data_IF_986228754689
#
_entry.id   IF_986228754689
#
_cell.length_a   1.000
_cell.length_b   1.000
_cell.length_c   1.000
_cell.angle_alpha   90.00
_cell.angle_beta   90.00
_cell.angle_gamma   90.00
#
_symmetry.space_group_name_H-M   'P 1'
#
loop_
_entity.id
_entity.type
_entity.pdbx_description
1 polymer ?
#
# COMPACT_ATOMS: atom_id res chain seq x y z
N UNK A 1 -21.97 6.98 -8.02
CA UNK A 1 -20.46 7.19 -7.82
C UNK A 1 -20.02 6.33 -6.78
N UNK A 2 -19.04 5.82 -6.90
CA UNK A 2 -18.88 4.87 -5.28
C UNK A 2 -17.65 5.96 -4.83
N UNK A 3 -17.64 6.15 -3.40
CA UNK A 3 -16.67 6.91 -2.78
C UNK A 3 -15.78 5.77 -2.09
N UNK A 4 -14.23 6.57 -2.32
CA UNK A 4 -13.67 4.94 -1.91
C UNK A 4 -12.27 6.27 -0.80
N UNK A 5 -11.58 5.65 0.28
CA UNK A 5 -10.67 5.39 0.92
C UNK A 5 -9.08 5.24 0.63
N UNK A 6 -7.72 5.53 0.37
CA UNK A 6 -6.90 5.03 0.64
C UNK A 6 -6.60 5.08 2.19
N UNK A 7 -5.82 3.94 2.27
CA UNK A 7 -5.89 3.93 4.13
C UNK A 7 -3.80 3.41 3.85
N UNK A 8 -3.53 3.94 4.35
CA UNK A 8 -1.99 3.64 4.81
C UNK A 8 -1.67 3.03 6.15
N UNK A 9 -0.58 2.31 6.16
CA UNK A 9 -0.41 1.69 7.17
C UNK A 9 0.05 2.71 8.29
N UNK A 10 0.08 1.13 9.41
CA UNK A 10 0.04 2.47 10.88
C UNK A 10 1.71 2.37 11.29
N UNK A 11 1.94 3.61 11.21
CA UNK A 11 3.38 4.10 11.45
C UNK A 11 3.69 3.16 13.11
N UNK A 12 2.99 2.95 14.09
CA UNK A 12 2.86 2.51 15.50
C UNK A 12 3.25 1.05 15.02
N UNK A 13 2.94 0.39 14.45
CA UNK A 13 3.73 -0.73 14.07
C UNK A 13 5.03 -1.02 13.73
N UNK A 14 5.47 0.02 13.42
CA UNK A 14 6.82 -0.01 12.60
C UNK A 14 8.01 1.24 13.41
N UNK A 15 7.84 1.76 14.33
CA UNK A 15 8.21 2.74 15.31
C UNK A 15 9.52 1.92 16.25
N UNK A 16 8.78 1.30 16.45
CA UNK A 16 10.63 0.18 17.29
C UNK A 16 11.57 0.46 16.38
N UNK A 17 11.32 0.19 15.24
CA UNK A 17 12.32 -0.55 14.36
C UNK A 17 13.33 1.13 14.30
N UNK A 18 13.04 2.30 14.40
CA UNK A 18 14.07 3.58 14.60
C UNK A 18 14.98 3.35 15.46
N UNK A 19 14.90 3.00 16.92
CA UNK A 19 15.80 2.82 17.64
C UNK A 19 17.01 1.50 17.54
N UNK A 20 16.81 -0.02 16.62
CA UNK A 20 17.04 -0.54 16.57
C UNK A 20 18.78 -0.36 15.84
N UNK A 21 19.66 -1.02 16.33
CA UNK A 21 20.90 -1.26 15.60
C UNK A 21 20.95 -1.52 14.10
N UNK A 22 21.80 -1.75 13.38
CA UNK A 22 21.66 -2.33 11.93
C UNK A 22 22.17 -3.73 11.97
N UNK A 23 22.92 -4.10 13.36
CA UNK A 23 22.80 -5.47 13.72
C UNK A 23 21.62 -6.30 13.96
N UNK A 24 20.83 -5.55 14.75
CA UNK A 24 19.33 -5.60 15.25
C UNK A 24 18.39 -6.10 14.43
N UNK A 25 18.75 -5.09 13.35
CA UNK A 25 17.87 -4.96 12.39
C UNK A 25 18.06 -6.65 10.91
N UNK A 26 19.56 -6.63 11.17
CA UNK A 26 20.05 -7.74 10.01
C UNK A 26 19.47 -8.90 10.74
N UNK A 27 19.59 -9.01 11.91
CA UNK A 27 18.57 -10.19 12.60
C UNK A 27 17.33 -10.51 12.63
N UNK A 28 16.62 -9.79 12.42
CA UNK A 28 14.74 -9.61 11.84
C UNK A 28 14.69 -9.52 10.13
N UNK A 29 15.96 -10.08 9.54
CA UNK A 29 15.83 -9.89 8.05
C UNK A 29 15.25 -8.19 7.72
N UNK A 30 15.14 -7.28 8.31
CA UNK A 30 15.20 -5.61 7.89
C UNK A 30 16.41 -5.50 7.41
N UNK A 31 16.70 -4.04 6.25
CA UNK A 31 17.87 -3.85 5.66
C UNK A 31 17.36 -2.24 5.81
N UNK A 32 17.95 -1.40 6.15
CA UNK A 32 18.00 -0.02 6.16
C UNK A 32 18.74 0.27 4.84
N UNK A 33 17.71 1.31 4.20
CA UNK A 33 18.81 1.88 2.94
C UNK A 33 18.32 3.06 2.75
N UNK A 34 19.13 3.96 2.23
CA UNK A 34 19.74 5.51 2.13
C UNK A 34 18.83 5.15 0.48
N UNK A 35 17.72 6.38 0.11
CA UNK A 35 17.26 6.80 -1.00
C UNK A 35 18.03 7.25 -1.77
N UNK A 36 18.66 6.81 -2.84
CA UNK A 36 19.17 7.00 -3.95
C UNK A 36 18.49 7.51 -5.32
N UNK A 37 17.61 7.26 -5.55
CA UNK A 37 16.58 7.72 -6.61
C UNK A 37 15.02 8.48 -6.27
N UNK A 38 14.80 9.25 -6.96
CA UNK A 38 12.83 10.24 -7.27
C UNK A 38 12.86 9.78 -8.10
N UNK A 39 11.12 9.70 -8.60
CA UNK A 39 10.66 7.79 -7.56
C UNK A 39 11.82 6.56 -7.41
N UNK A 40 11.38 6.01 -6.84
CA UNK A 40 11.88 4.42 -6.33
C UNK A 40 11.35 4.06 -5.39
N UNK A 41 10.90 4.76 -4.54
CA UNK A 41 10.93 4.10 -2.58
C UNK A 41 9.53 4.27 -2.42
N UNK A 42 8.67 4.05 -2.65
CA UNK A 42 6.93 4.31 -2.24
C UNK A 42 6.55 3.73 -0.83
N UNK A 43 6.44 4.58 0.09
CA UNK A 43 6.59 4.50 1.47
C UNK A 43 5.18 4.14 1.43
N UNK A 44 4.75 3.00 2.61
CA UNK A 44 3.72 2.61 2.80
C UNK A 44 2.84 3.12 4.10
N UNK A 45 3.46 3.83 5.21
CA UNK A 45 3.10 4.61 6.04
C UNK A 45 2.57 5.92 5.51
N UNK A 46 3.24 6.12 4.61
CA UNK A 46 3.16 8.28 4.10
C UNK A 46 2.21 8.10 2.40
N UNK A 47 2.08 6.76 1.86
CA UNK A 47 2.04 6.73 0.57
C UNK A 47 2.55 8.11 -0.50
N UNK A 48 3.64 8.04 -0.20
CA UNK A 48 4.29 9.03 -0.62
C UNK A 48 5.79 8.09 -0.98
N UNK A 49 6.10 8.42 -2.25
CA UNK A 49 7.62 8.36 -2.82
C UNK A 49 9.12 8.93 -1.82
N UNK A 50 9.26 8.35 -1.01
CA UNK A 50 10.96 8.63 -0.04
C UNK A 50 11.51 10.03 -0.74
N UNK A 51 11.97 10.76 -0.38
CA UNK A 51 13.04 11.86 -0.78
C UNK A 51 14.62 11.24 -0.89
N UNK A 52 15.34 11.55 -1.69
CA UNK A 52 16.57 11.45 -1.96
C UNK A 52 17.49 11.95 -0.45
N UNK A 53 18.14 10.67 -0.02
CA UNK A 53 18.89 10.91 0.88
C UNK A 53 18.39 10.65 2.26
N UNK A 54 16.69 10.42 1.85
CA UNK A 54 16.40 9.97 3.22
C UNK A 54 16.61 8.06 3.99
N UNK A 55 16.55 8.04 5.07
CA UNK A 55 16.53 6.25 5.27
C UNK A 55 15.47 5.54 5.31
N UNK A 56 14.99 4.39 4.73
CA UNK A 56 13.88 3.70 4.90
C UNK A 56 14.09 2.50 5.56
N UNK A 57 13.01 1.57 5.32
CA UNK A 57 13.19 0.08 6.16
C UNK A 57 12.50 -0.46 4.81
N UNK A 58 13.17 -1.50 4.64
CA UNK A 58 12.75 -2.65 4.01
C UNK A 58 12.77 -3.80 4.22
N UNK A 59 11.40 -4.54 4.89
CA UNK A 59 10.76 -5.40 5.33
C UNK A 59 9.34 -6.25 5.23
N UNK A 60 9.50 -7.26 5.37
CA UNK A 60 8.70 -7.89 4.56
C UNK A 60 7.50 -7.83 5.75
N UNK A 61 6.03 -7.60 4.87
CA UNK A 61 4.86 -7.31 5.90
C UNK A 61 3.96 -8.21 5.53
N UNK A 62 3.14 -8.46 6.81
CA UNK A 62 1.92 -9.14 6.18
C UNK A 62 0.70 -8.66 5.48
N UNK A 63 0.58 -8.38 4.65
CA UNK A 63 0.06 -7.28 3.67
C UNK A 63 -2.03 -7.84 3.33
N UNK A 64 -1.63 -8.97 3.78
CA UNK A 64 -3.01 -9.82 3.39
C UNK A 64 -3.26 -11.10 4.45
N UNK A 65 -3.20 -10.54 5.23
CA UNK A 65 -3.62 -11.84 6.62
C UNK A 65 -5.31 -12.22 6.90
N UNK A 66 -5.54 -13.00 5.52
CA UNK A 66 -6.84 -13.30 5.72
C UNK A 66 -6.22 -15.33 6.02
N UNK A 67 -7.58 -15.69 6.18
CA UNK A 67 -8.02 -17.17 6.01
C UNK A 67 -8.37 -17.96 4.55
N UNK A 68 -7.73 -17.32 3.89
CA UNK A 68 -7.73 -17.67 2.50
C UNK A 68 -6.86 -18.33 1.66
N UNK A 69 -6.88 -18.88 0.59
CA UNK A 69 -5.53 -19.44 -0.54
C UNK A 69 -4.81 -17.91 -0.88
N UNK A 70 -5.53 -16.98 -0.84
CA UNK A 70 -5.08 -15.34 -1.01
C UNK A 70 -4.01 -15.15 0.19
N UNK A 71 -3.63 -15.50 1.33
CA UNK A 71 -2.85 -15.36 2.21
C UNK A 71 -1.73 -15.00 1.77
N UNK A 72 -1.18 -13.93 2.25
CA UNK A 72 -0.24 -13.39 1.30
C UNK A 72 0.82 -12.33 1.97
N UNK A 73 2.09 -12.34 2.01
CA UNK A 73 3.30 -11.23 2.46
C UNK A 73 3.88 -11.29 1.47
N UNK A 74 5.00 -10.27 1.97
CA UNK A 74 5.87 -9.46 1.06
C UNK A 74 7.09 -7.90 1.22
N UNK A 75 7.63 -7.46 0.50
CA UNK A 75 8.49 -6.54 0.75
C UNK A 75 8.36 -5.43 1.06
N UNK A 76 8.20 -4.35 1.31
CA UNK A 76 7.53 -2.84 1.84
C UNK A 76 8.48 -1.86 2.22
N UNK A 77 8.41 -0.81 1.41
CA UNK A 77 9.55 0.10 1.95
C UNK A 77 8.04 0.89 3.33
N UNK A 78 9.16 1.44 4.37
CA UNK A 78 8.51 2.23 5.50
C UNK A 78 9.72 3.47 5.77
N UNK A 79 9.41 4.31 5.66
CA UNK A 79 10.29 5.90 6.18
C UNK A 79 10.44 5.80 7.41
N UNK A 80 11.73 6.15 7.53
CA UNK A 80 12.09 6.21 9.44
C UNK A 80 11.70 7.75 9.82
N UNK A 81 11.19 7.22 10.79
CA UNK A 81 10.73 8.38 11.84
C UNK A 81 9.65 9.11 10.52
N UNK A 82 8.80 8.57 10.10
CA UNK A 82 7.53 9.30 9.56
C UNK A 82 6.32 9.02 10.45
N UNK A 83 5.60 9.63 10.16
CA UNK A 83 4.16 9.33 10.82
C UNK A 83 3.17 9.08 9.24
N UNK A 84 2.01 8.28 9.84
CA UNK A 84 0.92 7.90 8.96
C UNK A 84 0.31 8.88 8.47
N UNK A 85 -0.19 9.10 7.17
CA UNK A 85 -0.52 10.32 6.48
C UNK A 85 -1.99 9.66 6.27
N UNK A 86 -3.24 10.45 6.84
CA UNK A 86 -4.52 10.29 6.33
C UNK A 86 -4.92 10.49 4.92
N UNK A 87 -5.65 9.80 4.22
CA UNK A 87 -5.84 10.93 2.75
C UNK A 87 -7.72 10.60 2.52
N UNK A 88 -8.28 12.04 2.50
CA UNK A 88 -9.52 12.47 2.44
C UNK A 88 -9.90 11.47 1.50
N UNK A 89 -11.21 11.10 1.63
CA UNK A 89 -12.48 10.17 0.73
C UNK A 89 -12.08 10.86 -0.78
N UNK A 90 -12.21 10.14 -1.43
CA UNK A 90 -11.71 10.29 -2.71
C UNK A 90 -10.61 11.47 -3.37
N UNK A 91 -8.93 11.14 -2.67
CA UNK A 91 -8.31 11.78 -3.00
C UNK A 91 -7.14 10.72 -3.45
N UNK A 92 -6.71 10.58 -4.34
CA UNK A 92 -6.07 9.28 -4.16
C UNK A 92 -4.03 9.87 -4.45
N UNK A 93 -3.08 9.59 -3.59
CA UNK A 93 -2.10 9.71 -3.76
C UNK A 93 -1.12 9.69 -4.60
N UNK A 94 -0.21 11.05 -5.10
CA UNK A 94 0.47 11.46 -5.96
C UNK A 94 0.96 10.06 -6.43
N UNK A 95 1.85 9.35 -5.80
CA UNK A 95 3.16 7.92 -6.11
C UNK A 95 2.55 7.10 -7.05
N UNK A 96 0.88 6.75 -7.02
CA UNK A 96 0.01 5.97 -7.89
C UNK A 96 0.21 6.53 -8.89
N UNK A 97 0.17 8.13 -9.86
CA UNK A 97 -0.13 8.16 -10.58
C UNK A 97 0.49 8.28 -11.49
N UNK A 98 1.73 7.94 -11.68
CA UNK A 98 3.21 7.74 -12.69
C UNK A 98 3.68 6.11 -12.56
N UNK A 99 2.99 5.19 -11.98
CA UNK A 99 2.94 3.82 -11.97
C UNK A 99 2.55 3.11 -12.76
N UNK A 100 3.00 2.02 -13.11
CA UNK A 100 2.26 0.53 -13.86
C UNK A 100 1.83 -0.11 -12.07
N UNK A 101 0.27 0.02 -12.06
CA UNK A 101 -0.21 -0.94 -11.55
C UNK A 101 -0.72 -2.15 -11.35
N UNK A 102 -1.10 -2.91 -10.53
CA UNK A 102 -2.03 -4.12 -10.47
C UNK A 102 -2.72 -4.04 -9.45
N UNK A 103 -4.03 -3.54 -9.80
CA UNK A 103 -5.57 -3.64 -9.09
C UNK A 103 -6.17 -5.12 -8.32
N UNK A 104 -6.19 -5.25 -7.52
CA UNK A 104 -6.38 -6.46 -6.86
C UNK A 104 -8.00 -6.90 -6.16
N UNK A 105 -8.92 -7.37 -6.22
CA UNK A 105 -10.23 -6.84 -6.01
C UNK A 105 -11.09 -8.31 -5.00
N UNK A 106 -11.05 -8.23 -3.57
CA UNK A 106 -11.10 -9.27 -2.91
C UNK A 106 -12.65 -9.01 -2.28
N UNK A 107 -13.15 -10.33 -1.68
CA UNK A 107 -14.21 -10.31 -1.37
C UNK A 107 -14.41 -10.23 0.51
N UNK A 108 -15.66 -10.27 0.87
CA UNK A 108 -15.26 -10.53 2.45
C UNK A 108 -14.67 -11.39 2.80
N UNK A 109 -14.35 -12.69 2.10
CA UNK A 109 -13.30 -13.68 2.52
C UNK A 109 -12.26 -13.65 2.32
N UNK A 110 -11.97 -12.87 2.00
CA UNK A 110 -10.17 -12.84 1.21
C UNK A 110 -10.25 -13.61 0.08
N UNK A 111 -10.80 -13.93 -0.76
CA UNK A 111 -11.14 -14.29 -2.22
C UNK A 111 -10.98 -13.16 -3.07
N UNK A 112 -10.25 -13.57 -3.56
CA UNK A 112 -9.57 -12.71 -5.14
C UNK A 112 -11.07 -13.02 -6.15
N UNK A 113 -11.76 -11.60 -6.26
CA UNK A 113 -12.82 -11.65 -7.48
C UNK A 113 -12.18 -11.25 -8.40
N UNK A 114 -11.45 -10.27 -8.90
CA UNK A 114 -11.52 -9.54 -10.16
C UNK A 114 -9.76 -8.59 -9.92
N UNK A 115 -9.04 -8.54 -11.09
CA UNK A 115 -7.89 -7.92 -10.51
C UNK A 115 -7.41 -7.53 -12.10
N UNK A 116 -6.66 -6.35 -12.76
CA UNK A 116 -6.33 -5.53 -13.35
C UNK A 116 -4.93 -4.84 -13.32
N UNK A 117 -4.14 -5.20 -14.59
CA UNK A 117 -3.02 -3.96 -14.32
C UNK A 117 -3.36 -2.81 -15.76
N UNK A 118 -2.55 -1.59 -15.19
CA UNK A 118 -2.69 -0.24 -15.84
C UNK A 118 -1.87 0.77 -15.70
N UNK A 119 -1.76 1.72 -16.04
CA UNK A 119 -1.03 2.92 -15.92
C UNK A 119 -1.52 3.70 -14.83
N UNK A 120 -1.08 4.09 -13.62
CA UNK A 120 -2.01 4.62 -12.68
C UNK A 120 -2.84 6.08 -13.13
N UNK A 121 -2.60 6.70 -14.15
CA UNK A 121 -2.97 8.09 -14.02
C UNK A 121 -5.04 7.68 -14.74
N UNK A 122 -4.85 6.19 -14.96
CA UNK A 122 -6.59 6.21 -14.67
C UNK A 122 -6.85 4.96 -13.50
N UNK A 123 -6.04 4.89 -12.39
CA UNK A 123 -6.59 4.30 -11.27
C UNK A 123 -7.92 4.96 -10.73
N UNK A 124 -8.19 6.24 -10.83
CA UNK A 124 -9.68 6.52 -10.46
C UNK A 124 -10.98 5.77 -11.29
N UNK A 125 -11.06 5.64 -12.11
CA UNK A 125 -11.91 5.24 -13.00
C UNK A 125 -11.92 3.36 -12.95
N UNK A 126 -10.78 3.25 -12.81
CA UNK A 126 -10.19 1.39 -12.07
C UNK A 126 -11.33 1.38 -10.94
N UNK A 127 -10.84 2.02 -9.82
CA UNK A 127 -11.36 1.69 -8.40
C UNK A 127 -12.97 1.65 -8.26
N UNK A 128 -13.54 2.85 -8.93
CA UNK A 128 -15.12 3.33 -9.65
C UNK A 128 -15.97 1.99 -10.46
N UNK A 129 -15.03 1.31 -11.27
CA UNK A 129 -15.76 0.69 -11.71
C UNK A 129 -15.84 -1.13 -11.25
N UNK A 130 -14.27 -1.32 -10.48
CA UNK A 130 -14.43 -2.71 -9.35
C UNK A 130 -15.57 -2.24 -8.00
N UNK A 131 -15.49 -1.49 -7.68
CA UNK A 131 -16.85 -0.77 -6.78
C UNK A 131 -18.08 -1.14 -7.36
N UNK A 132 -18.46 -1.11 -8.49
CA UNK A 132 -19.87 -1.71 -9.03
C UNK A 132 -20.15 -2.67 -8.96
N UNK A 133 -19.02 -3.34 -8.66
CA UNK A 133 -19.79 -5.44 -8.09
C UNK A 133 -19.73 -5.12 -6.62
N UNK A 134 -20.88 -5.64 -6.53
CA UNK A 134 -21.60 -5.74 -4.79
C UNK A 134 -20.36 -6.18 -4.22
N UNK A 135 -20.12 -7.83 -4.79
CA UNK A 135 -19.15 -8.79 -3.81
C UNK A 135 -17.74 -8.35 -3.93
N UNK A 136 -17.46 -7.27 -4.42
CA UNK A 136 -15.94 -6.80 -3.88
C UNK A 136 -16.52 -5.83 -2.14
N UNK A 137 -15.21 -6.10 -1.72
CA UNK A 137 -15.58 -5.32 -0.40
C UNK A 137 -14.12 -4.69 -0.17
N UNK A 138 -13.08 -4.96 -0.87
CA UNK A 138 -11.94 -4.27 -0.79
C UNK A 138 -11.02 -4.36 -1.82
N UNK A 139 -10.36 -3.33 -2.03
CA UNK A 139 -9.47 -3.70 -3.00
C UNK A 139 -7.77 -2.94 -2.30
N UNK A 140 -7.18 -3.87 -2.95
CA UNK A 140 -5.58 -3.89 -3.06
C UNK A 140 -4.37 -3.50 -4.03
N UNK A 141 -3.82 -1.94 -3.89
CA UNK A 141 -3.12 -1.94 -5.40
C UNK A 141 -1.18 -2.64 -5.46
N UNK A 142 -1.30 -2.91 -5.78
CA UNK A 142 0.07 -3.90 -5.99
C UNK A 142 0.97 -3.00 -7.00
N UNK A 143 2.22 -2.60 -7.10
CA UNK A 143 3.29 -2.05 -8.09
C UNK A 143 3.00 -3.27 -9.27
N UNK A 144 3.31 -3.18 -10.26
CA UNK A 144 3.03 -4.53 -11.14
C UNK A 144 3.91 -5.07 -11.63
N UNK A 145 4.93 -4.61 -11.79
CA UNK A 145 6.43 -5.03 -11.88
C UNK A 145 7.33 -5.79 -10.93
N UNK A 146 7.49 -6.00 -9.47
CA UNK A 146 8.02 -6.13 -8.81
C UNK A 146 7.02 -6.83 -7.96
N UNK A 147 5.87 -6.56 -7.81
CA UNK A 147 4.11 -7.38 -7.33
C UNK A 147 4.13 -6.95 -6.53
N UNK A 148 4.59 -5.78 -5.75
CA UNK A 148 4.63 -5.69 -4.04
C UNK A 148 3.60 -4.84 -3.30
N UNK A 149 2.81 -5.36 -2.66
CA UNK A 149 1.71 -4.34 -1.73
C UNK A 149 1.61 -2.65 -1.62
N UNK A 150 0.94 -1.98 -2.03
CA UNK A 150 1.15 -0.67 -1.96
C UNK A 150 0.05 -0.20 -0.80
N UNK A 151 -1.27 -0.52 -1.01
CA UNK A 151 -2.02 0.22 -0.30
C UNK A 151 -3.38 -0.71 0.19
N UNK A 152 -4.09 -0.75 0.62
CA UNK A 152 -5.65 -1.13 0.51
C UNK A 152 -6.39 0.02 0.67
N UNK A 153 -7.60 0.15 -0.19
CA UNK A 153 -8.53 1.19 -0.69
C UNK A 153 -9.82 0.53 -0.06
N UNK A 154 -10.24 1.30 0.42
CA UNK A 154 -11.83 0.44 0.83
C UNK A 154 -13.00 1.25 0.44
N UNK A 155 -14.09 0.95 0.10
CA UNK A 155 -15.07 1.31 -0.29
C UNK A 155 -15.66 2.16 1.09
N UNK A 156 -16.33 3.57 0.58
CA UNK A 156 -16.99 4.10 1.58
C UNK A 156 -18.29 3.87 1.88
N UNK A 157 -19.08 4.02 3.10
CA UNK A 157 -20.87 4.04 2.76
C UNK A 157 -21.39 5.37 3.20
N UNK A 158 -22.19 5.86 2.20
CA UNK A 158 -22.72 7.18 2.52
C UNK A 158 -22.67 7.85 4.11
N UNK A 159 -23.30 6.75 4.68
CA UNK A 159 -23.38 6.96 6.10
C UNK A 159 -22.00 7.01 7.22
N UNK A 160 -20.60 6.85 6.42
CA UNK A 160 -19.30 7.30 6.87
C UNK A 160 -18.69 8.58 6.46
N UNK A 161 -19.67 9.41 6.31
CA UNK A 161 -18.87 10.42 5.20
C UNK A 161 -19.12 11.46 6.46
#
# INVERSE_FOLDING_TARGET
>A
MNNFKFVALNHQEFDHLNDLTIQELSERDIVLMTVNQFPGFPCRITLEDAEMGEEVFLINYDHHPVNSPYKASGPVFIRKNKATKAYPINVIPKMFLHRLLSLRAYDENGMMIEADVFEGHILRDKIEDFFNNEKIDYLHIHNAKPGCFNCLVKKVQDADQ
#
